data_IF_046174448905
#
_entry.id   IF_046174448905
#
_cell.length_a   1.000
_cell.length_b   1.000
_cell.length_c   1.000
_cell.angle_alpha   90.00
_cell.angle_beta   90.00
_cell.angle_gamma   90.00
#
_symmetry.space_group_name_H-M   'P 1'
#
loop_
_entity.id
_entity.type
_entity.pdbx_description
1 polymer ?
#
# COMPACT_ATOMS: atom_id res chain seq x y z
N UNK A 1 -15.95 3.85 -11.28
CA UNK A 1 -16.02 2.47 -10.12
C UNK A 1 -14.76 2.01 -10.30
N UNK A 2 -13.98 1.73 -9.70
CA UNK A 2 -12.42 1.00 -9.89
C UNK A 2 -13.14 -0.29 -9.83
N UNK A 3 -12.33 -1.26 -10.79
CA UNK A 3 -12.88 -2.43 -11.03
C UNK A 3 -12.23 -3.49 -9.60
N UNK A 4 -12.79 -4.43 -9.72
CA UNK A 4 -12.15 -5.48 -8.13
C UNK A 4 -10.48 -6.09 -8.92
N UNK A 5 -10.00 -5.91 -7.39
CA UNK A 5 -8.60 -6.72 -7.68
C UNK A 5 -8.63 -7.88 -8.22
N UNK A 6 -7.84 -7.82 -9.16
CA UNK A 6 -7.41 -9.24 -9.90
C UNK A 6 -6.30 -10.15 -9.59
N UNK A 7 -6.23 -10.88 -8.67
CA UNK A 7 -5.15 -11.49 -8.13
C UNK A 7 -4.61 -12.66 -8.63
N UNK A 8 -5.04 -12.86 -9.57
CA UNK A 8 -4.49 -13.37 -11.19
C UNK A 8 -3.05 -12.42 -11.76
N UNK A 9 -3.31 -10.89 -11.58
CA UNK A 9 -2.33 -10.23 -11.85
C UNK A 9 -1.46 -9.20 -10.46
N UNK A 10 -1.38 -10.03 -9.33
CA UNK A 10 -0.97 -9.77 -8.03
C UNK A 10 -1.63 -8.80 -7.40
N UNK A 11 -3.00 -8.40 -7.98
CA UNK A 11 -3.65 -7.25 -7.47
C UNK A 11 -4.08 -7.47 -6.06
N UNK A 12 -4.15 -6.58 -4.89
CA UNK A 12 -5.01 -6.70 -3.88
C UNK A 12 -5.77 -5.73 -2.90
N UNK A 13 -7.19 -6.17 -2.66
CA UNK A 13 -7.89 -4.79 -2.29
C UNK A 13 -7.79 -4.57 -0.71
N UNK A 14 -7.67 -3.34 -0.61
CA UNK A 14 -7.21 -2.73 0.92
C UNK A 14 -8.23 -1.53 1.28
N UNK A 15 -8.80 -1.74 2.59
CA UNK A 15 -10.16 -0.99 3.05
C UNK A 15 -9.68 0.01 4.04
N UNK A 16 -9.62 1.42 3.50
CA UNK A 16 -8.86 2.38 4.30
C UNK A 16 -9.86 3.62 4.30
N UNK A 17 -10.44 4.13 5.49
CA UNK A 17 -11.47 5.21 5.81
C UNK A 17 -12.46 4.44 5.03
N UNK A 18 -13.24 3.78 5.29
CA UNK A 18 -14.46 2.95 4.16
C UNK A 18 -14.31 2.65 2.69
N UNK A 19 -13.34 3.02 2.23
CA UNK A 19 -13.29 3.23 1.00
C UNK A 19 -12.58 2.05 0.31
N UNK A 20 -12.92 1.47 -0.61
CA UNK A 20 -11.87 -0.25 -1.08
C UNK A 20 -11.02 0.59 -2.24
N UNK A 21 -9.70 0.45 -1.38
CA UNK A 21 -8.50 0.75 -2.79
C UNK A 21 -8.07 -0.22 -3.12
N UNK A 22 -7.40 -0.17 -4.36
CA UNK A 22 -6.75 -1.22 -5.03
C UNK A 22 -5.45 -1.29 -5.78
N UNK A 23 -4.36 -2.04 -4.79
CA UNK A 23 -3.37 -2.23 -4.88
C UNK A 23 -2.92 -2.65 -6.21
N UNK A 24 -2.20 -2.27 -7.46
CA UNK A 24 -1.26 -3.02 -8.39
C UNK A 24 0.35 -3.28 -8.32
N UNK A 25 0.70 -4.09 -7.36
CA UNK A 25 1.85 -4.24 -7.82
C UNK A 25 2.92 -4.53 -9.17
N UNK A 26 2.82 -3.88 -10.08
CA UNK A 26 3.74 -3.44 -11.44
C UNK A 26 4.92 -3.39 -10.91
N UNK A 27 5.84 -3.94 -12.08
CA UNK A 27 7.18 -3.90 -12.36
C UNK A 27 7.74 -2.50 -12.07
N UNK A 28 7.34 -1.30 -12.56
CA UNK A 28 7.66 0.04 -12.16
C UNK A 28 6.99 0.66 -11.21
N UNK A 29 5.73 0.41 -10.44
CA UNK A 29 5.36 0.14 -8.92
C UNK A 29 6.41 -0.05 -8.45
N UNK A 30 6.67 -1.12 -8.01
CA UNK A 30 7.62 -1.82 -7.35
C UNK A 30 9.01 -1.53 -7.00
N UNK A 31 9.66 -1.20 -8.22
CA UNK A 31 10.99 -0.62 -8.52
C UNK A 31 10.60 1.03 -7.70
N UNK A 32 9.88 1.66 -8.04
CA UNK A 32 9.72 2.91 -7.59
C UNK A 32 9.75 2.92 -5.58
N UNK A 33 9.12 1.85 -5.26
CA UNK A 33 9.28 1.53 -3.84
C UNK A 33 10.18 1.54 -3.52
N UNK A 34 11.33 0.85 -4.08
CA UNK A 34 12.44 0.26 -3.84
C UNK A 34 13.31 1.38 -3.59
N UNK A 35 12.84 2.19 -4.50
CA UNK A 35 14.04 3.54 -4.43
C UNK A 35 13.72 4.35 -3.25
N UNK A 36 12.58 4.03 -2.41
CA UNK A 36 12.55 5.13 -1.01
C UNK A 36 12.72 4.15 0.06
N UNK A 37 12.20 2.36 -0.06
CA UNK A 37 12.24 1.69 1.14
C UNK A 37 13.42 0.99 1.21
N UNK A 38 14.41 0.86 -0.42
CA UNK A 38 15.40 0.08 0.12
C UNK A 38 14.62 -1.54 -1.18
N UNK A 39 15.42 -2.57 -0.36
CA UNK A 39 15.42 -3.53 -1.00
C UNK A 39 13.99 -4.10 -0.19
N UNK A 40 13.33 -4.90 -1.20
CA UNK A 40 11.54 -5.58 -0.92
C UNK A 40 11.87 -6.41 -0.29
N UNK A 41 13.03 -7.23 -0.55
CA UNK A 41 13.41 -8.81 0.17
C UNK A 41 13.90 -7.93 1.64
N UNK A 42 14.36 -7.20 1.84
CA UNK A 42 14.82 -6.70 3.24
C UNK A 42 13.31 -5.71 4.16
N UNK A 43 12.55 -5.73 2.89
CA UNK A 43 11.40 -5.00 3.75
C UNK A 43 10.44 -6.39 4.64
N UNK A 44 9.92 -7.37 3.26
CA UNK A 44 9.68 -8.42 3.67
C UNK A 44 9.93 -9.06 4.73
N UNK A 45 11.57 -9.51 5.22
CA UNK A 45 11.97 -10.05 6.34
C UNK A 45 11.93 -8.67 7.88
N UNK A 46 12.05 -8.15 7.28
CA UNK A 46 11.63 -6.57 8.65
C UNK A 46 10.19 -7.19 9.16
N UNK A 47 8.77 -7.34 7.54
CA UNK A 47 7.43 -7.16 8.17
C UNK A 47 6.92 -8.77 9.00
N UNK A 48 8.25 -9.67 8.58
CA UNK A 48 7.98 -11.30 9.07
C UNK A 48 8.78 -11.35 10.43
N UNK A 49 9.68 -10.53 11.13
CA UNK A 49 10.35 -10.16 12.31
C UNK A 49 9.15 -9.19 12.82
N UNK A 50 8.14 -8.47 12.48
CA UNK A 50 7.26 -7.96 13.39
C UNK A 50 8.00 -6.58 13.46
N UNK A 51 9.07 -5.92 12.86
CA UNK A 51 9.53 -4.80 12.87
C UNK A 51 9.16 -3.50 11.49
N UNK A 52 7.85 -3.87 10.82
CA UNK A 52 7.48 -3.32 9.53
C UNK A 52 6.80 -2.12 10.35
N UNK A 53 7.24 -0.75 9.72
CA UNK A 53 6.71 0.61 10.11
C UNK A 53 5.28 0.92 9.43
N UNK A 54 4.19 1.83 10.07
CA UNK A 54 3.13 2.31 9.19
C UNK A 54 3.77 2.96 7.96
N UNK A 55 5.06 3.59 8.44
CA UNK A 55 5.31 4.49 7.60
C UNK A 55 5.88 3.56 6.07
N UNK A 56 6.51 2.47 6.29
CA UNK A 56 7.10 1.75 5.07
C UNK A 56 5.93 0.81 4.65
N UNK A 57 4.62 0.87 5.12
CA UNK A 57 3.32 -0.22 5.22
C UNK A 57 2.44 1.08 3.67
N UNK A 58 2.78 2.29 4.42
CA UNK A 58 1.76 3.59 3.73
C UNK A 58 2.62 3.65 2.31
N UNK A 59 4.14 3.50 2.48
CA UNK A 59 5.02 3.99 1.25
C UNK A 59 4.84 3.04 0.22
N UNK A 60 4.91 1.42 1.00
CA UNK A 60 4.26 0.21 -0.71
C UNK A 60 3.21 0.68 -0.85
N UNK A 61 2.05 0.54 -0.38
CA UNK A 61 0.97 1.19 -0.36
C UNK A 61 0.58 2.52 -1.44
N UNK A 62 1.20 3.50 -1.19
CA UNK A 62 1.11 4.70 -1.86
C UNK A 62 1.50 4.42 -3.63
N UNK A 63 2.62 3.70 -3.97
CA UNK A 63 3.52 3.29 -4.78
C UNK A 63 2.21 1.97 -5.78
N UNK A 64 1.90 1.32 -5.12
CA UNK A 64 1.28 0.46 -5.69
C UNK A 64 -0.45 1.21 -5.98
N UNK A 65 -0.72 1.82 -5.56
CA UNK A 65 -2.09 2.45 -5.79
C UNK A 65 -2.83 2.70 -6.94
N UNK A 66 -3.94 1.53 -7.88
CA UNK A 66 -4.10 1.93 -8.76
C UNK A 66 -5.63 2.75 -9.18
N UNK A 67 -5.11 3.58 -9.62
CA UNK A 67 -6.49 4.79 -9.75
C UNK A 67 -6.49 5.75 -8.72
N UNK A 68 -6.00 6.30 -7.65
CA UNK A 68 -6.04 6.94 -6.71
C UNK A 68 -7.41 7.87 -6.51
N UNK A 69 -8.05 7.71 -6.05
CA UNK A 69 -9.02 8.65 -6.05
C UNK A 69 -9.13 10.21 -5.89
N UNK A 70 -10.07 11.10 -6.60
CA UNK A 70 -9.03 12.73 -6.23
C UNK A 70 -8.79 13.16 -5.42
N UNK A 71 -8.10 13.92 -5.19
CA UNK A 71 -7.81 14.47 -3.74
C UNK A 71 -7.16 13.31 -2.56
N UNK A 72 -7.00 12.19 -2.94
CA UNK A 72 -6.18 11.15 -1.85
C UNK A 72 -4.89 11.64 -2.13
N UNK A 73 -4.42 12.18 -0.98
CA UNK A 73 -2.74 12.58 -0.53
C UNK A 73 -1.70 11.23 0.02
N UNK A 74 -0.92 11.21 -0.07
CA UNK A 74 0.18 10.50 1.20
C UNK A 74 -0.55 10.10 2.17
N UNK A 75 -0.61 11.49 2.95
CA UNK A 75 -0.61 11.81 4.28
C UNK A 75 -1.93 11.41 4.74
N UNK A 76 -3.07 11.82 3.86
CA UNK A 76 -4.51 11.22 3.78
C UNK A 76 -5.00 9.90 4.21
N UNK A 77 -3.88 8.78 3.04
CA UNK A 77 -3.65 7.52 3.13
C UNK A 77 -3.07 7.18 4.28
N UNK A 78 -2.12 7.62 5.05
CA UNK A 78 -1.23 7.11 6.22
C UNK A 78 -2.24 7.64 7.36
N UNK A 79 -3.11 8.59 7.47
CA UNK A 79 -3.85 8.51 8.54
C UNK A 79 -5.11 7.75 8.32
N UNK A 80 -5.58 6.93 7.22
CA UNK A 80 -6.47 6.33 6.93
C UNK A 80 -6.05 4.64 7.42
N UNK A 81 -4.35 4.80 7.14
CA UNK A 81 -4.11 2.77 7.37
C UNK A 81 -4.07 3.45 9.27
N UNK A 82 -3.79 4.40 9.68
CA UNK A 82 -3.49 4.23 11.12
C UNK A 82 -5.00 3.87 11.87
N UNK A 83 -5.87 4.84 11.19
CA UNK A 83 -7.58 4.73 11.55
C UNK A 83 -7.79 3.23 11.59
N UNK A 84 -7.21 2.04 10.46
CA UNK A 84 -7.77 0.99 10.31
C UNK A 84 -7.17 0.17 11.28
N UNK A 85 -6.14 0.21 11.36
CA UNK A 85 -5.40 -0.83 12.49
C UNK A 85 -4.98 -0.26 13.82
N UNK A 86 -5.33 0.83 14.52
CA UNK A 86 -5.67 1.69 15.72
C UNK A 86 -7.00 1.09 16.65
N UNK A 87 -8.23 1.35 15.35
CA UNK A 87 -9.02 0.69 15.62
C UNK A 87 -10.27 -0.83 14.87
N UNK A 88 -9.01 -1.55 15.26
CA UNK A 88 -9.64 -2.90 15.03
C UNK A 88 -9.32 -3.68 16.63
#
# INVERSE_FOLDING_TARGET
MTAPANPARGEAAIRVAGEMLVLRPSFAALVAAEQELGPLFALVERAASGGLTLGEMVALFWHCLDAPPEGLTRDRLGEAVAAGGLAA
#
